data_IF_695872903951
#
_entry.id   IF_695872903951
#
_cell.length_a   1.000
_cell.length_b   1.000
_cell.length_c   1.000
_cell.angle_alpha   90.00
_cell.angle_beta   90.00
_cell.angle_gamma   90.00
#
_symmetry.space_group_name_H-M   'P 1'
#
loop_
_entity.id
_entity.type
_entity.pdbx_description
1 polymer ?
#
# COMPACT_ATOMS: atom_id res chain seq x y z
N UNK A 1 -23.68 -44.15 1.37
CA UNK A 1 -23.35 -44.19 2.89
C UNK A 1 -22.01 -43.30 2.53
N UNK A 2 -21.86 -42.40 3.12
CA UNK A 2 -20.39 -41.41 3.54
C UNK A 2 -19.25 -41.92 3.03
N UNK A 3 -19.03 -40.93 1.66
CA UNK A 3 -17.18 -40.97 1.09
C UNK A 3 -17.55 -39.24 0.92
N UNK A 4 -17.95 -38.41 2.03
CA UNK A 4 -17.32 -37.20 2.13
C UNK A 4 -16.44 -36.39 2.76
N UNK A 5 -14.88 -36.11 1.82
CA UNK A 5 -14.72 -35.27 2.33
C UNK A 5 -14.17 -35.51 3.87
N UNK A 6 -12.55 -36.35 3.64
CA UNK A 6 -11.51 -36.12 4.53
C UNK A 6 -10.49 -35.75 3.21
N UNK A 7 -10.64 -34.08 3.09
CA UNK A 7 -9.87 -33.55 2.33
C UNK A 7 -8.33 -33.28 3.24
N UNK A 8 -7.65 -34.40 3.23
CA UNK A 8 -6.43 -34.57 4.21
C UNK A 8 -5.71 -33.50 3.92
N UNK A 9 -5.57 -32.72 4.63
CA UNK A 9 -4.46 -31.02 4.50
C UNK A 9 -3.27 -32.42 4.31
N UNK A 10 -2.66 -31.83 3.04
CA UNK A 10 -1.60 -32.55 2.99
C UNK A 10 -0.28 -31.71 3.52
N UNK A 11 0.23 -32.27 4.71
CA UNK A 11 0.72 -31.65 5.26
C UNK A 11 2.22 -31.41 4.57
N UNK A 12 2.19 -30.73 4.59
CA UNK A 12 3.59 -30.04 3.71
C UNK A 12 5.33 -30.66 3.71
N UNK A 13 5.24 -31.60 2.58
CA UNK A 13 6.53 -32.42 3.25
C UNK A 13 7.77 -31.52 3.94
N UNK A 14 8.33 -31.92 5.35
CA UNK A 14 9.34 -31.16 5.74
C UNK A 14 10.14 -31.01 4.78
N UNK A 15 10.73 -31.99 3.69
CA UNK A 15 11.68 -31.29 3.04
C UNK A 15 11.37 -29.87 2.28
N UNK A 16 10.32 -30.21 1.56
CA UNK A 16 9.89 -28.59 1.03
C UNK A 16 9.61 -27.35 1.33
N UNK A 17 9.53 -27.84 3.09
CA UNK A 17 8.78 -26.64 4.28
C UNK A 17 10.87 -26.11 4.46
N UNK A 18 11.36 -27.00 4.76
CA UNK A 18 12.98 -26.61 4.79
C UNK A 18 13.75 -25.79 3.60
N UNK A 19 13.15 -26.36 2.16
CA UNK A 19 14.07 -26.08 1.25
C UNK A 19 13.08 -24.26 0.93
N UNK A 20 11.76 -24.05 1.32
CA UNK A 20 10.88 -22.65 1.52
C UNK A 20 12.17 -21.85 2.26
N UNK A 21 12.27 -22.54 3.64
CA UNK A 21 12.64 -21.48 4.60
C UNK A 21 14.26 -21.59 4.18
N UNK A 22 15.22 -22.21 3.77
CA UNK A 22 16.28 -21.82 3.14
C UNK A 22 16.53 -20.70 2.38
N UNK A 23 15.73 -20.79 0.56
CA UNK A 23 15.26 -19.66 0.44
C UNK A 23 14.93 -18.30 0.86
N UNK A 24 14.38 -18.11 2.09
CA UNK A 24 13.64 -17.09 2.08
C UNK A 24 15.00 -16.70 3.35
N UNK A 25 15.60 -17.58 3.48
CA UNK A 25 16.91 -16.84 4.65
C UNK A 25 17.94 -16.75 3.60
N UNK A 26 18.31 -17.21 2.62
CA UNK A 26 19.43 -16.69 1.56
C UNK A 26 18.52 -15.21 1.14
N UNK A 27 17.45 -15.25 0.58
CA UNK A 27 17.15 -13.63 -0.06
C UNK A 27 16.85 -12.72 1.24
N UNK A 28 16.47 -12.50 2.63
CA UNK A 28 16.77 -11.80 3.52
C UNK A 28 18.84 -11.73 3.90
N UNK A 29 19.62 -12.63 3.82
CA UNK A 29 20.59 -12.17 3.90
C UNK A 29 21.22 -11.76 2.70
N UNK A 30 21.11 -11.79 1.50
CA UNK A 30 21.54 -11.17 0.66
C UNK A 30 21.51 -9.40 0.53
N UNK A 31 20.01 -9.17 0.73
CA UNK A 31 19.47 -7.66 1.04
C UNK A 31 19.61 -7.51 2.25
N UNK A 32 20.18 -7.75 3.77
CA UNK A 32 20.17 -7.49 4.75
C UNK A 32 21.87 -6.26 4.88
N UNK A 33 21.77 -5.09 4.53
CA UNK A 33 22.86 -4.65 4.67
C UNK A 33 22.61 -3.56 6.37
N UNK A 34 23.71 -3.62 6.76
CA UNK A 34 23.69 -3.08 7.90
C UNK A 34 24.07 -1.55 7.74
N UNK A 35 23.41 -0.45 7.89
CA UNK A 35 23.87 0.56 7.61
C UNK A 35 24.97 1.19 8.43
N UNK A 36 26.45 1.47 7.74
CA UNK A 36 27.55 2.03 8.29
C UNK A 36 27.57 3.38 8.67
N UNK A 37 26.48 4.43 7.69
CA UNK A 37 25.97 5.45 7.59
C UNK A 37 25.06 6.12 8.69
N UNK A 38 25.49 6.18 10.02
CA UNK A 38 24.29 6.75 10.78
C UNK A 38 24.28 7.89 10.22
N UNK A 39 22.78 8.61 10.54
CA UNK A 39 22.21 9.87 9.94
C UNK A 39 20.94 10.01 11.28
N UNK A 40 20.75 11.58 11.32
CA UNK A 40 20.05 11.99 12.72
C UNK A 40 18.23 11.89 11.83
N UNK A 41 17.39 11.05 12.52
CA UNK A 41 16.34 11.43 12.19
C UNK A 41 15.39 12.64 12.92
N UNK A 42 15.27 13.91 11.92
CA UNK A 42 14.62 15.41 12.46
C UNK A 42 13.63 14.76 12.67
N UNK A 43 12.50 14.39 11.94
CA UNK A 43 11.27 13.49 12.62
C UNK A 43 11.10 12.95 13.97
N UNK A 44 11.94 12.63 14.43
CA UNK A 44 11.89 11.73 15.50
C UNK A 44 12.92 12.63 16.82
N UNK A 45 13.31 13.59 16.65
CA UNK A 45 14.16 14.10 17.33
C UNK A 45 13.16 15.28 18.22
N UNK A 46 13.57 14.94 19.58
CA UNK A 46 12.72 15.50 20.89
C UNK A 46 13.37 17.17 21.08
N UNK A 47 13.06 18.37 20.62
CA UNK A 47 13.51 19.65 20.85
C UNK A 47 13.37 19.76 21.97
N UNK A 48 15.07 19.83 22.40
CA UNK A 48 15.04 20.79 23.73
C UNK A 48 14.60 21.84 23.74
N UNK A 49 13.87 22.66 24.45
CA UNK A 49 14.02 24.27 24.32
C UNK A 49 14.85 24.28 25.90
N UNK A 50 16.00 25.55 25.29
CA UNK A 50 16.67 25.75 25.97
C UNK A 50 16.28 26.72 27.51
N UNK A 51 17.10 26.90 28.81
CA UNK A 51 16.67 26.91 29.89
C UNK A 51 15.78 28.49 29.89
N UNK A 52 14.71 29.31 30.07
CA UNK A 52 14.26 29.95 30.02
C UNK A 52 15.00 31.79 30.19
N UNK A 53 16.00 31.00 31.78
CA UNK A 53 16.62 32.20 31.92
C UNK A 53 18.01 32.41 30.87
N UNK A 54 18.13 31.37 29.72
CA UNK A 54 19.58 31.97 29.00
C UNK A 54 18.83 33.05 27.99
N UNK A 55 19.15 34.35 27.87
CA UNK A 55 19.63 35.17 27.14
C UNK A 55 20.31 35.13 26.16
N UNK A 56 19.80 34.21 24.92
CA UNK A 56 20.66 34.45 24.00
C UNK A 56 19.98 35.75 23.06
N UNK A 57 20.81 36.41 22.42
CA UNK A 57 21.17 37.53 21.85
C UNK A 57 20.24 37.38 20.42
N UNK A 58 19.23 38.15 20.41
CA UNK A 58 17.62 37.51 19.76
C UNK A 58 18.20 37.98 17.32
N UNK A 59 19.92 38.51 17.12
CA UNK A 59 20.56 37.98 16.01
C UNK A 59 20.92 36.90 15.74
N UNK A 60 21.50 36.43 16.83
CA UNK A 60 22.28 35.08 16.87
C UNK A 60 21.67 34.03 16.52
N UNK A 61 20.40 33.47 16.47
CA UNK A 61 19.30 32.53 16.42
C UNK A 61 19.31 32.06 14.96
N UNK A 62 19.36 33.08 14.04
CA UNK A 62 18.82 32.62 12.28
C UNK A 62 19.57 33.20 11.23
N UNK A 63 20.77 33.99 11.45
CA UNK A 63 21.54 34.62 9.90
C UNK A 63 22.08 33.60 9.06
N UNK A 64 22.41 32.33 9.69
CA UNK A 64 23.56 31.64 8.59
C UNK A 64 22.91 30.05 8.75
N UNK A 65 21.41 29.94 9.12
CA UNK A 65 21.24 28.01 8.88
C UNK A 65 20.89 27.71 7.61
N UNK A 66 20.81 28.28 7.18
CA UNK A 66 20.63 28.32 5.31
C UNK A 66 21.71 27.74 4.61
N UNK A 67 22.74 27.94 5.04
CA UNK A 67 24.21 27.78 4.85
C UNK A 67 24.99 27.17 5.37
N UNK A 68 24.59 26.37 6.74
CA UNK A 68 25.02 25.56 7.30
C UNK A 68 25.18 23.99 6.64
N UNK A 69 26.08 23.23 6.35
CA UNK A 69 26.36 22.67 5.62
C UNK A 69 25.59 21.04 6.31
N UNK A 70 25.73 21.19 7.67
CA UNK A 70 25.09 20.06 8.69
C UNK A 70 23.60 20.32 8.10
N UNK A 71 22.90 21.29 8.51
CA UNK A 71 21.36 22.08 8.39
C UNK A 71 21.00 21.55 6.94
N UNK A 72 21.57 22.00 5.91
CA UNK A 72 21.47 21.41 4.20
C UNK A 72 20.82 19.61 4.41
N UNK A 73 22.41 18.83 5.24
CA UNK A 73 22.20 17.74 4.91
C UNK A 73 20.60 16.83 5.45
N UNK A 74 20.06 17.62 7.15
CA UNK A 74 18.92 17.51 7.38
C UNK A 74 18.11 17.41 6.70
N UNK A 75 18.15 18.59 6.03
CA UNK A 75 16.89 19.46 5.22
C UNK A 75 16.69 18.54 4.13
N UNK A 76 17.62 18.14 3.44
CA UNK A 76 17.56 17.02 2.40
C UNK A 76 17.16 15.21 2.57
N UNK A 77 17.99 15.01 4.11
CA UNK A 77 17.77 13.95 4.37
C UNK A 77 16.09 13.75 4.65
N UNK A 78 15.46 14.88 5.09
CA UNK A 78 14.07 14.60 5.36
C UNK A 78 12.76 14.58 4.17
N UNK A 79 13.43 15.59 2.98
CA UNK A 79 13.07 15.19 1.08
C UNK A 79 13.33 13.82 1.17
N UNK A 80 14.37 13.61 1.07
CA UNK A 80 14.79 11.82 0.97
C UNK A 80 13.46 10.89 1.62
N UNK A 81 13.46 10.97 2.49
CA UNK A 81 12.51 10.35 3.27
C UNK A 81 10.96 10.51 3.43
N UNK A 82 10.21 11.65 2.65
CA UNK A 82 9.34 11.75 1.98
C UNK A 82 9.03 10.83 0.39
N UNK A 83 10.51 10.27 -0.23
CA UNK A 83 10.30 10.27 -1.34
C UNK A 83 9.59 8.60 -1.28
N UNK A 84 8.59 8.66 -2.76
CA UNK A 84 8.38 6.93 -2.48
C UNK A 84 9.47 5.80 -2.84
N UNK A 85 9.36 5.15 -2.73
CA UNK A 85 10.45 4.35 -2.21
C UNK A 85 11.12 3.50 -3.62
N UNK A 86 10.47 4.11 -4.61
CA UNK A 86 11.08 3.31 -6.27
C UNK A 86 12.12 4.71 -6.72
N UNK A 87 11.81 6.12 -6.09
CA UNK A 87 12.35 7.46 -6.36
C UNK A 87 13.83 7.23 -5.38
N UNK A 88 13.32 6.36 -3.86
CA UNK A 88 14.55 6.54 -3.15
C UNK A 88 15.48 5.58 -3.28
N UNK A 89 14.83 4.67 -3.92
CA UNK A 89 16.09 3.67 -4.24
C UNK A 89 16.12 3.17 -5.48
N UNK A 90 16.92 3.63 -6.09
CA UNK A 90 17.39 3.58 -8.07
C UNK A 90 18.06 2.32 -7.67
N UNK A 91 18.64 1.88 -6.78
CA UNK A 91 18.78 -0.17 -7.36
C UNK A 91 18.01 -1.05 -7.38
N UNK A 92 16.46 -0.91 -7.10
CA UNK A 92 15.45 -1.89 -6.91
C UNK A 92 15.25 -1.93 -5.25
N UNK A 93 14.03 -2.95 -5.32
CA UNK A 93 13.83 -3.36 -3.97
C UNK A 93 14.58 -4.11 -3.27
N UNK A 94 14.60 -3.71 -1.88
CA UNK A 94 15.20 -4.31 -0.71
C UNK A 94 14.98 -5.17 -0.13
N UNK A 95 13.29 -5.23 -0.10
CA UNK A 95 12.94 -6.57 0.41
C UNK A 95 11.74 -7.21 -0.13
N UNK A 96 11.67 -8.64 0.01
CA UNK A 96 10.69 -8.98 -0.49
C UNK A 96 9.10 -8.54 -0.42
N UNK A 97 8.61 -7.70 0.62
CA UNK A 97 7.64 -6.84 0.84
C UNK A 97 7.53 -5.84 -0.03
N UNK A 98 8.61 -4.99 -0.55
CA UNK A 98 8.46 -4.25 -1.79
C UNK A 98 8.75 -4.78 -2.92
N UNK A 99 9.42 -6.01 -3.59
CA UNK A 99 9.36 -6.17 -4.54
C UNK A 99 7.54 -6.24 -5.59
N UNK A 100 6.94 -6.78 -4.34
CA UNK A 100 5.16 -6.31 -4.70
C UNK A 100 4.87 -5.02 -5.13
N UNK A 101 4.65 -5.29 -6.50
CA UNK A 101 4.32 -3.60 -7.22
C UNK A 101 5.02 -3.00 -7.40
N UNK A 102 6.79 -2.95 -7.58
CA UNK A 102 7.60 -2.31 -7.65
C UNK A 102 7.75 -1.56 -9.01
N UNK A 103 7.47 -3.08 -9.79
CA UNK A 103 7.20 -2.79 -11.50
C UNK A 103 5.63 -2.26 -11.78
N UNK A 104 5.37 -1.79 -11.63
CA UNK A 104 3.57 -1.20 -11.19
C UNK A 104 3.56 0.06 -12.30
N UNK A 105 4.67 0.78 -12.06
CA UNK A 105 4.86 2.01 -13.07
C UNK A 105 5.07 1.61 -14.85
N UNK A 106 5.81 0.47 -14.66
CA UNK A 106 6.07 -0.22 -16.31
C UNK A 106 4.80 -1.04 -16.62
N UNK A 107 3.95 -1.49 -15.90
CA UNK A 107 2.56 -2.00 -16.18
C UNK A 107 1.92 -0.52 -16.60
N UNK A 108 1.87 0.81 -16.32
CA UNK A 108 1.10 1.33 -16.70
C UNK A 108 1.58 2.20 -17.75
N UNK A 109 2.77 2.27 -17.93
CA UNK A 109 3.32 2.80 -19.33
C UNK A 109 3.65 1.70 -20.15
N UNK A 110 2.90 0.42 -20.13
CA UNK A 110 2.73 -0.37 -21.06
C UNK A 110 1.93 -0.30 -21.35
N UNK A 111 0.29 0.20 -20.54
CA UNK A 111 -0.98 0.04 -20.71
C UNK A 111 -1.41 1.65 -21.57
N UNK A 112 -0.29 2.75 -21.41
CA UNK A 112 -0.25 3.50 -22.01
C UNK A 112 0.11 3.76 -23.73
N UNK A 113 1.42 3.44 -23.44
CA UNK A 113 2.08 3.32 -24.98
C UNK A 113 1.34 1.57 -25.71
N UNK A 114 0.33 0.95 -25.55
CA UNK A 114 -0.32 -0.19 -26.20
C UNK A 114 -1.52 -0.27 -26.14
N UNK A 115 -2.43 0.74 -25.95
CA UNK A 115 -3.61 0.88 -25.76
C UNK A 115 -4.46 -0.41 -26.07
N UNK A 116 -4.17 -0.83 -27.72
CA UNK A 116 -4.64 -2.39 -28.26
C UNK A 116 -4.61 -3.51 -27.78
N UNK A 117 -3.56 -3.70 -26.84
CA UNK A 117 -3.05 -4.77 -26.23
C UNK A 117 -3.99 -4.49 -24.81
N UNK A 118 -4.26 -3.92 -24.48
CA UNK A 118 -4.57 -3.54 -22.93
C UNK A 118 -6.27 -3.81 -23.01
N UNK A 119 -6.89 -2.72 -24.17
CA UNK A 119 -8.44 -2.55 -24.17
C UNK A 119 -9.13 -4.08 -25.10
N UNK A 120 -8.50 -4.45 -25.94
CA UNK A 120 -8.77 -6.23 -26.61
C UNK A 120 -9.26 -6.88 -25.68
N UNK A 121 -9.04 -6.69 -24.54
CA UNK A 121 -8.94 -8.35 -23.48
C UNK A 121 -9.90 -7.97 -22.34
N UNK A 122 -9.60 -6.33 -22.24
CA UNK A 122 -10.32 -5.78 -21.05
C UNK A 122 -11.91 -5.30 -21.22
N UNK A 123 -13.08 -5.79 -21.13
CA UNK A 123 -14.18 -5.83 -20.85
C UNK A 123 -14.94 -6.34 -19.79
N UNK A 124 -14.68 -4.82 -18.51
CA UNK A 124 -14.83 -5.10 -17.04
C UNK A 124 -16.89 -4.84 -17.73
N UNK A 125 -17.47 -5.66 -16.62
CA UNK A 125 -18.69 -5.64 -16.65
C UNK A 125 -19.44 -3.87 -16.04
N UNK A 126 -20.18 -3.63 -16.93
CA UNK A 126 -20.77 -2.59 -17.33
C UNK A 126 -22.53 -3.03 -16.58
N UNK A 127 -22.56 -1.52 -15.71
CA UNK A 127 -24.28 -1.86 -15.62
C UNK A 127 -25.06 -1.09 -16.66
N UNK A 128 -25.96 -1.90 -16.73
CA UNK A 128 -27.12 -1.89 -17.64
C UNK A 128 -27.91 -1.10 -17.77
N UNK A 129 -29.36 -0.75 -18.32
CA UNK A 129 -30.08 0.57 -17.64
C UNK A 129 -30.98 -0.13 -16.52
N UNK A 130 -31.53 -1.61 -16.28
CA UNK A 130 -31.88 -2.57 -15.64
C UNK A 130 -31.26 -2.52 -14.24
N UNK A 131 -29.96 -2.95 -14.16
CA UNK A 131 -29.28 -3.11 -13.12
C UNK A 131 -29.34 -1.55 -12.61
N UNK A 132 -29.32 -0.36 -13.05
CA UNK A 132 -28.88 1.01 -12.57
C UNK A 132 -30.45 1.70 -12.26
N UNK A 133 -31.62 0.96 -12.52
CA UNK A 133 -33.08 1.13 -12.16
C UNK A 133 -32.96 0.50 -10.69
N UNK A 134 -32.72 -0.51 -11.27
CA UNK A 134 -32.70 -1.57 -9.64
C UNK A 134 -32.18 -0.91 -8.69
N UNK A 135 -31.11 -0.62 -8.85
CA UNK A 135 -30.30 -0.07 -7.41
C UNK A 135 -30.71 1.53 -7.14
N UNK A 136 -31.20 2.08 -8.11
CA UNK A 136 -32.13 3.16 -7.86
C UNK A 136 -33.69 3.24 -6.76
N UNK A 137 -34.28 1.72 -7.63
CA UNK A 137 -35.21 1.29 -6.96
C UNK A 137 -35.21 0.86 -5.07
N UNK A 138 -33.76 0.31 -4.91
CA UNK A 138 -33.07 -0.04 -3.71
C UNK A 138 -32.99 0.75 -2.32
N UNK A 139 -32.58 1.85 -3.22
CA UNK A 139 -32.10 3.25 -2.52
C UNK A 139 -33.47 4.03 -2.47
N UNK A 140 -34.41 3.89 -2.94
CA UNK A 140 -35.75 5.00 -3.16
C UNK A 140 -36.61 4.05 -1.93
N UNK A 141 -37.17 2.76 -2.33
CA UNK A 141 -37.70 1.86 -1.72
C UNK A 141 -37.43 0.65 -0.41
N UNK A 142 -36.20 0.92 -0.63
CA UNK A 142 -35.38 -0.37 0.83
C UNK A 142 -35.95 -1.41 0.66
N UNK A 143 -36.59 -2.26 -0.93
CA UNK A 143 -36.54 -3.20 -1.61
C UNK A 143 -35.97 -3.64 -2.47
N UNK A 144 -35.69 -4.23 -3.62
CA UNK A 144 -35.66 -4.53 -4.80
C UNK A 144 -36.58 -4.97 -5.68
N UNK A 145 -36.71 -4.39 -6.74
CA UNK A 145 -38.17 -4.23 -7.69
C UNK A 145 -38.45 -5.88 -8.26
N UNK A 146 -37.60 -6.50 -8.18
CA UNK A 146 -37.75 -7.81 -8.13
C UNK A 146 -38.16 -8.96 -6.77
N UNK A 147 -38.21 -8.59 -5.74
CA UNK A 147 -38.06 -8.89 -4.31
C UNK A 147 -39.94 -9.75 -4.56
N UNK A 148 -39.96 -11.11 -3.94
CA UNK A 148 -41.21 -11.77 -3.91
C UNK A 148 -42.01 -10.72 -2.79
N UNK A 149 -42.90 -11.06 -2.96
CA UNK A 149 -44.27 -9.80 -1.82
C UNK A 149 -44.03 -10.67 -0.57
N UNK A 150 -43.60 -10.24 0.89
CA UNK A 150 -43.49 -11.37 1.81
C UNK A 150 -45.30 -11.87 2.10
N UNK A 151 -45.08 -12.76 1.96
CA UNK A 151 -46.28 -13.58 2.21
C UNK A 151 -47.14 -13.30 3.46
N UNK A 152 -46.99 -11.98 3.76
CA UNK A 152 -47.91 -12.07 5.14
C UNK A 152 -48.66 -10.79 4.40
N UNK A 153 -48.64 -9.70 3.75
CA UNK A 153 -49.41 -8.55 3.31
C UNK A 153 -49.82 -8.71 1.92
N UNK A 154 -50.24 -10.33 1.71
CA UNK A 154 -51.59 -10.24 0.50
C UNK A 154 -52.73 -10.20 1.18
N UNK A 155 -53.06 -9.30 1.73
CA UNK A 155 -54.61 -8.86 2.04
C UNK A 155 -55.38 -8.53 0.71
N UNK A 156 -56.68 -9.70 0.90
CA UNK A 156 -57.46 -10.16 -0.86
C UNK A 156 -58.20 -8.39 -0.93
N UNK A 157 -58.42 -7.83 -1.89
CA UNK A 157 -58.89 -6.91 -2.14
C UNK A 157 -60.46 -7.29 -2.34
N UNK A 158 -61.69 -6.72 -1.24
CA UNK A 158 -62.89 -7.15 -1.14
C UNK A 158 -63.79 -6.43 -2.50
#
# INVERSE_FOLDING_TARGET
MAEAAAAAKRGTDPVARNAVWSEHIRRELATQKINTTFTINASKMSVITPKPNTQVPEGRRAENLDNDPVAQQVRDGLRRADLPPMRRLPQGPQTTSQEYGWDRRLSSEVKRSSPMLTSRFNRPRQTCPITSYAERYIVSNGKSPFARPDHQTAAKPK
#
